data_IF_840031789790
#
_entry.id   IF_840031789790
#
_cell.length_a   1.000
_cell.length_b   1.000
_cell.length_c   1.000
_cell.angle_alpha   90.00
_cell.angle_beta   90.00
_cell.angle_gamma   90.00
#
_symmetry.space_group_name_H-M   'P 1'
#
loop_
_entity.id
_entity.type
_entity.pdbx_description
1 polymer ?
#
# COMPACT_ATOMS: atom_id res chain seq x y z
N UNK A 1 -7.32 -11.71 -16.73
CA UNK A 1 -6.62 -11.45 -15.12
C UNK A 1 -7.50 -10.88 -14.02
N UNK A 2 -6.99 -11.17 -12.82
CA UNK A 2 -7.51 -10.64 -12.01
C UNK A 2 -7.11 -8.97 -11.66
N UNK A 3 -7.96 -8.10 -11.12
CA UNK A 3 -8.06 -6.97 -11.21
C UNK A 3 -6.49 -6.77 -9.84
N UNK A 4 -5.64 -6.35 -10.27
CA UNK A 4 -4.35 -5.75 -9.14
C UNK A 4 -4.94 -5.12 -8.02
N UNK A 5 -5.23 -3.76 -8.51
CA UNK A 5 -4.77 -3.00 -7.73
C UNK A 5 -6.11 -1.77 -8.22
N UNK A 6 -6.54 -1.17 -6.67
CA UNK A 6 -7.82 -0.22 -6.41
C UNK A 6 -7.41 1.09 -6.81
N UNK A 7 -8.32 2.35 -7.18
CA UNK A 7 -8.04 3.71 -7.13
C UNK A 7 -7.38 4.14 -6.01
N UNK A 8 -6.56 4.70 -5.92
CA UNK A 8 -5.87 5.56 -4.90
C UNK A 8 -4.44 4.81 -4.71
N UNK A 9 -4.22 3.33 -5.37
CA UNK A 9 -3.12 2.56 -5.15
C UNK A 9 -1.82 3.25 -5.70
N UNK A 10 -0.55 3.52 -5.13
CA UNK A 10 0.57 3.62 -5.24
C UNK A 10 1.09 2.92 -6.22
N UNK A 11 1.77 2.93 -7.70
CA UNK A 11 2.10 2.31 -8.41
C UNK A 11 3.48 2.69 -8.93
N UNK A 12 4.58 2.25 -9.33
CA UNK A 12 5.61 2.61 -10.17
C UNK A 12 5.23 2.43 -11.68
N UNK A 13 5.86 3.19 -12.43
CA UNK A 13 5.35 3.21 -14.20
C UNK A 13 6.53 4.32 -14.84
N UNK A 14 7.73 3.44 -15.22
CA UNK A 14 8.87 4.38 -16.18
C UNK A 14 9.52 4.98 -14.68
N UNK A 15 9.78 4.49 -14.05
CA UNK A 15 10.83 4.39 -12.74
C UNK A 15 9.94 5.80 -12.22
N UNK A 16 8.69 5.88 -12.30
CA UNK A 16 7.97 7.19 -11.21
C UNK A 16 7.33 6.92 -10.64
N UNK A 17 6.82 7.52 -9.65
CA UNK A 17 5.85 7.10 -8.56
C UNK A 17 4.68 7.43 -9.25
N UNK A 18 3.34 6.98 -8.96
CA UNK A 18 2.26 7.56 -10.01
C UNK A 18 1.04 6.83 -9.14
N UNK A 19 -0.03 7.67 -8.81
CA UNK A 19 -1.34 6.97 -8.00
C UNK A 19 -2.52 6.54 -9.38
N UNK A 20 -3.01 5.34 -9.03
CA UNK A 20 -4.31 5.21 -9.94
C UNK A 20 -5.11 5.90 -9.44
N UNK A 21 -5.79 6.76 -10.81
CA UNK A 21 -7.02 7.30 -10.69
C UNK A 21 -7.66 7.31 -11.41
N UNK A 22 -8.04 6.35 -11.90
CA UNK A 22 -9.38 5.38 -12.62
C UNK A 22 -9.02 3.75 -13.16
N UNK A 23 -9.97 3.24 -13.49
CA UNK A 23 -9.74 1.38 -13.71
C UNK A 23 -10.86 1.53 -15.23
N UNK A 24 -10.12 1.24 -16.07
CA UNK A 24 -10.66 1.19 -17.53
C UNK A 24 -11.34 -0.45 -18.09
N UNK A 25 -12.63 -0.40 -18.72
CA UNK A 25 -13.24 -1.57 -18.11
C UNK A 25 -12.28 -2.91 -19.63
N UNK A 26 -10.97 -3.09 -19.88
CA UNK A 26 -10.41 -3.30 -19.93
C UNK A 26 -8.93 -3.92 -19.35
N UNK A 27 -9.09 -3.44 -18.16
CA UNK A 27 -8.23 -3.70 -17.19
C UNK A 27 -6.63 -3.05 -17.38
N UNK A 28 -7.18 -1.33 -18.21
CA UNK A 28 -6.50 -0.46 -17.96
C UNK A 28 -6.43 0.43 -17.01
N UNK A 29 -5.21 0.87 -16.54
CA UNK A 29 -5.30 2.08 -15.36
C UNK A 29 -5.38 3.59 -15.86
N UNK A 30 -5.98 4.46 -15.70
CA UNK A 30 -5.41 5.81 -15.59
C UNK A 30 -4.95 5.80 -14.46
N UNK A 31 -3.21 6.96 -14.90
CA UNK A 31 -1.80 7.31 -13.85
C UNK A 31 -2.54 8.79 -13.95
N UNK A 32 -2.15 9.39 -12.74
CA UNK A 32 -1.36 10.93 -12.16
C UNK A 32 -0.31 11.02 -13.11
N UNK A 33 -0.81 12.44 -13.73
CA UNK A 33 0.07 13.09 -14.32
C UNK A 33 0.32 11.88 -16.40
N UNK A 34 0.00 10.70 -16.27
CA UNK A 34 -0.04 10.16 -17.53
C UNK A 34 -1.01 10.15 -18.11
N UNK A 35 -0.75 10.94 -19.70
CA UNK A 35 -1.95 10.65 -20.73
C UNK A 35 -2.06 9.98 -21.21
N UNK A 36 -2.06 8.90 -21.12
CA UNK A 36 -2.77 7.44 -21.70
C UNK A 36 -2.82 6.54 -20.82
N UNK A 37 -3.78 5.81 -20.89
CA UNK A 37 -3.84 4.50 -20.19
C UNK A 37 -2.90 3.36 -20.34
N UNK A 38 -2.30 3.19 -19.00
CA UNK A 38 -1.37 2.09 -18.80
C UNK A 38 -2.01 0.63 -18.61
N UNK A 39 -1.29 -0.30 -19.34
CA UNK A 39 -1.63 -1.62 -19.32
C UNK A 39 -1.17 -2.17 -17.76
N UNK A 40 -1.60 -3.24 -16.88
CA UNK A 40 -1.50 -4.11 -15.54
C UNK A 40 0.59 -4.02 -15.51
N UNK A 41 0.44 -4.97 -17.03
CA UNK A 41 1.96 -5.68 -16.92
C UNK A 41 3.18 -4.44 -17.13
N UNK A 42 2.73 -3.24 -17.34
CA UNK A 42 3.97 -2.59 -17.22
C UNK A 42 4.01 -1.50 -16.13
N UNK A 43 3.32 -1.87 -15.02
CA UNK A 43 3.25 -1.35 -13.36
C UNK A 43 4.22 -2.46 -13.04
N UNK A 44 4.99 -1.79 -12.18
CA UNK A 44 6.21 -1.93 -11.17
C UNK A 44 5.38 -1.83 -9.48
N UNK A 45 5.23 -2.66 -8.65
CA UNK A 45 5.21 -2.51 -7.33
C UNK A 45 5.89 -1.66 -6.61
N UNK A 46 5.59 -0.78 -5.52
CA UNK A 46 6.26 -0.19 -4.99
C UNK A 46 6.29 -1.02 -3.83
N UNK A 47 8.10 -0.93 -3.10
CA UNK A 47 8.05 -1.49 -1.67
C UNK A 47 7.75 -0.89 -0.58
N UNK A 48 7.34 -1.71 0.32
CA UNK A 48 6.87 -1.09 1.42
C UNK A 48 8.25 -0.62 2.14
N UNK A 49 8.56 0.32 3.21
CA UNK A 49 10.11 0.51 3.48
C UNK A 49 9.75 0.96 5.12
N UNK A 50 10.74 0.84 5.99
CA UNK A 50 10.31 1.91 7.37
C UNK A 50 10.48 3.07 7.03
N UNK A 51 10.83 3.82 5.90
CA UNK A 51 11.11 5.19 5.87
C UNK A 51 9.28 5.49 5.31
N UNK A 52 9.11 4.71 4.51
CA UNK A 52 7.67 4.83 4.52
C UNK A 52 6.32 4.88 5.44
N UNK A 53 6.71 4.14 5.79
CA UNK A 53 5.71 4.22 7.52
C UNK A 53 5.97 5.44 8.07
N UNK A 54 7.12 5.93 8.19
CA UNK A 54 7.23 6.86 9.19
C UNK A 54 7.18 7.81 8.82
N UNK A 55 7.03 8.20 7.46
CA UNK A 55 6.35 9.76 6.96
C UNK A 55 4.52 9.60 6.84
N UNK A 56 4.07 8.10 7.30
CA UNK A 56 2.39 8.10 7.07
C UNK A 56 2.35 7.76 8.33
N UNK A 57 3.09 8.45 9.41
CA UNK A 57 2.78 8.70 10.97
C UNK A 57 2.43 6.89 11.64
N UNK A 58 3.20 6.21 11.16
CA UNK A 58 3.38 4.96 12.37
C UNK A 58 4.42 5.27 13.08
N UNK A 59 4.43 4.43 13.81
CA UNK A 59 5.27 5.06 15.42
C UNK A 59 6.12 3.28 15.59
N UNK A 60 7.28 3.82 15.19
CA UNK A 60 8.39 2.88 15.68
C UNK A 60 8.45 2.33 16.96
N UNK A 61 7.73 1.44 17.71
CA UNK A 61 8.45 0.88 19.07
C UNK A 61 9.07 0.15 19.20
N UNK A 62 10.00 -0.46 18.92
CA UNK A 62 11.48 -1.07 18.64
C UNK A 62 11.69 -1.67 17.36
N UNK A 63 13.22 -1.80 17.21
CA UNK A 63 13.92 -2.46 16.12
C UNK A 63 12.98 -2.48 14.81
N UNK A 64 12.30 -3.42 15.10
CA UNK A 64 11.02 -3.91 13.35
C UNK A 64 9.89 -3.87 13.73
N UNK A 65 9.28 -3.89 14.56
CA UNK A 65 7.93 -3.18 15.40
C UNK A 65 7.45 -1.85 14.84
N UNK A 66 6.30 -1.34 13.82
CA UNK A 66 5.63 -0.30 13.76
C UNK A 66 4.12 -0.19 14.33
N UNK A 67 3.62 0.77 14.73
CA UNK A 67 2.56 0.69 15.48
C UNK A 67 1.40 2.04 14.95
N UNK A 68 0.21 1.79 14.34
CA UNK A 68 -0.81 2.41 14.03
C UNK A 68 -2.06 2.67 14.68
N UNK A 69 -2.37 3.15 15.39
CA UNK A 69 -3.62 2.72 16.17
C UNK A 69 -4.72 3.87 15.68
N UNK A 70 -5.80 3.19 15.07
CA UNK A 70 -6.90 4.16 14.55
C UNK A 70 -8.65 3.46 14.43
N UNK A 71 -9.20 4.74 15.40
CA UNK A 71 -10.48 3.89 15.29
C UNK A 71 -10.49 2.74 16.91
N UNK A 72 -9.82 2.27 17.72
CA UNK A 72 -9.87 1.23 19.09
C UNK A 72 -9.45 0.26 17.88
N UNK A 73 -8.73 0.38 16.43
CA UNK A 73 -7.96 -0.71 15.99
C UNK A 73 -6.38 -0.64 15.87
N UNK A 74 -5.77 -1.60 16.82
CA UNK A 74 -4.51 -1.49 16.63
C UNK A 74 -3.97 -2.23 15.75
N UNK A 75 -3.23 -1.68 14.56
CA UNK A 75 -2.40 -2.08 13.73
C UNK A 75 -1.31 -2.19 14.08
N UNK A 76 -0.14 -3.22 13.78
CA UNK A 76 1.19 -3.54 13.98
C UNK A 76 1.59 -4.62 12.79
N UNK A 77 3.22 -3.69 12.44
CA UNK A 77 3.57 -4.03 11.37
C UNK A 77 5.12 -4.54 11.70
N UNK A 78 5.45 -6.00 11.43
CA UNK A 78 6.29 -6.18 12.31
C UNK A 78 7.40 -6.51 10.93
N UNK A 79 8.60 -5.97 10.84
CA UNK A 79 9.40 -5.33 9.08
C UNK A 79 10.96 -6.60 9.84
N UNK A 80 10.59 -7.81 9.73
CA UNK A 80 11.47 -9.07 9.78
C UNK A 80 12.49 -9.36 8.50
N UNK A 81 12.73 -10.99 8.32
CA UNK A 81 12.38 -11.31 6.87
C UNK A 81 11.80 -10.76 5.99
N UNK A 82 10.52 -11.21 6.68
CA UNK A 82 9.33 -11.09 5.94
C UNK A 82 8.51 -9.64 6.99
N UNK A 83 7.80 -9.02 5.89
CA UNK A 83 7.12 -7.81 6.44
C UNK A 83 5.33 -8.74 6.56
N UNK A 84 5.38 -8.63 8.53
CA UNK A 84 4.11 -9.04 8.75
C UNK A 84 3.04 -8.15 9.14
N UNK A 85 1.77 -8.60 9.00
CA UNK A 85 0.53 -6.97 9.33
C UNK A 85 0.03 -7.81 10.82
N UNK A 86 -0.19 -7.07 11.77
CA UNK A 86 -1.15 -7.68 12.93
C UNK A 86 -2.12 -6.69 13.27
N UNK A 87 -3.77 -6.96 13.24
CA UNK A 87 -4.65 -6.54 13.85
C UNK A 87 -5.01 -6.88 15.16
N UNK A 88 -4.89 -6.36 16.29
CA UNK A 88 -5.33 -5.96 17.44
C UNK A 88 -4.33 -7.64 17.93
N UNK A 89 -2.93 -7.38 18.13
CA UNK A 89 -1.90 -8.17 17.83
C UNK A 89 -2.21 -9.76 17.59
N UNK A 90 -3.17 -10.00 16.26
CA UNK A 90 -3.13 -10.93 15.59
C UNK A 90 -2.63 -11.24 14.28
N UNK A 91 -1.90 -11.65 13.87
CA UNK A 91 -1.28 -11.81 12.50
C UNK A 91 -2.33 -12.45 11.89
N UNK A 92 -2.34 -11.40 10.47
CA UNK A 92 -4.10 -11.87 9.71
C UNK A 92 -2.61 -12.32 8.01
N UNK A 93 -1.64 -11.42 7.91
CA UNK A 93 -1.25 -11.59 6.60
C UNK A 93 0.16 -11.08 6.47
N UNK A 94 0.77 -11.87 5.62
CA UNK A 94 2.60 -10.99 5.03
C UNK A 94 1.79 -10.53 3.48
N UNK A 95 2.99 -8.88 3.79
CA UNK A 95 3.01 -7.86 2.83
C UNK A 95 4.76 -7.69 2.49
N UNK A 96 4.44 -7.23 1.16
CA UNK A 96 5.76 -6.31 0.63
C UNK A 96 6.19 -5.50 0.12
N UNK A 97 4.30 -4.69 -0.53
CA UNK A 97 4.67 -3.49 -1.23
C UNK A 97 3.39 -2.79 -0.51
N UNK A 98 3.43 -1.33 -1.04
CA UNK A 98 2.34 0.00 -0.34
C UNK A 98 1.27 -0.76 -1.02
N UNK A 99 0.98 -0.90 -2.00
CA UNK A 99 -0.68 -1.58 -2.31
C UNK A 99 -1.41 -2.43 -1.87
N UNK A 100 -0.61 -3.38 -1.22
CA UNK A 100 -0.91 -4.04 -0.17
C UNK A 100 -1.63 -4.05 1.01
N UNK A 101 -0.76 -2.73 1.45
CA UNK A 101 -1.06 -1.90 3.19
C UNK A 101 -2.12 -1.53 2.40
N UNK A 102 -2.26 -0.57 1.56
CA UNK A 102 -3.26 0.41 1.11
C UNK A 102 -4.65 0.10 0.94
N UNK A 103 -4.82 -1.63 0.81
CA UNK A 103 -5.54 -2.16 0.17
C UNK A 103 -6.30 -2.80 1.60
N UNK A 104 -5.02 -3.39 2.92
CA UNK A 104 -5.76 -3.31 3.93
C UNK A 104 -6.62 -2.47 4.72
N UNK A 105 -6.14 -1.01 4.51
CA UNK A 105 -6.32 -0.01 5.33
C UNK A 105 -7.92 0.44 4.73
N UNK A 106 -7.96 0.22 3.52
CA UNK A 106 -9.27 0.45 2.13
C UNK A 106 -10.19 -0.55 2.32
N UNK A 107 -9.78 -2.02 2.88
CA UNK A 107 -10.89 -2.59 3.46
C UNK A 107 -11.34 -2.62 4.96
N UNK A 108 -10.31 -1.80 5.65
CA UNK A 108 -10.79 -1.89 7.06
C UNK A 108 -11.73 -0.11 7.75
N UNK A 109 -11.78 0.70 6.13
CA UNK A 109 -12.46 1.77 5.93
C UNK A 109 -11.75 2.98 6.76
N UNK A 110 -9.98 2.68 6.71
CA UNK A 110 -9.20 3.20 6.92
C UNK A 110 -8.71 4.55 5.64
N UNK A 111 -8.05 5.49 5.93
CA UNK A 111 -7.07 6.10 4.88
C UNK A 111 -5.92 5.13 4.54
N UNK A 112 -6.12 5.14 3.34
CA UNK A 112 -5.33 4.35 2.71
C UNK A 112 -4.53 5.25 1.66
N UNK A 113 -4.45 6.86 2.11
CA UNK A 113 -3.23 7.76 0.92
C UNK A 113 -2.11 7.52 1.79
N UNK A 114 -1.02 7.64 0.92
CA UNK A 114 0.41 7.38 1.64
C UNK A 114 1.30 8.27 0.46
N UNK A 115 2.10 9.03 1.50
CA UNK A 115 3.20 9.52 0.93
C UNK A 115 4.40 8.30 0.66
N UNK A 116 5.20 8.34 -0.36
CA UNK A 116 6.39 7.67 -0.46
C UNK A 116 7.66 8.55 -1.11
#
# INVERSE_FOLDING_TARGET
MAQKYIIGDIVMYKNRIHTIIDILASYGYELSYVRHPVSPVRLSRVPLTTEILEKNGWKNLYEKFFEKNVNDIRLTIEFSENIYVAINRIFIMKIHYVHELQHLLFGLGLNSEMEV
#
